data_IF_572107433766
#
_entry.id   IF_572107433766
#
_cell.length_a   1.000
_cell.length_b   1.000
_cell.length_c   1.000
_cell.angle_alpha   90.00
_cell.angle_beta   90.00
_cell.angle_gamma   90.00
#
_symmetry.space_group_name_H-M   'P 1'
#
loop_
_entity.id
_entity.type
_entity.pdbx_description
1 polymer ?
#
# COMPACT_ATOMS: atom_id res chain seq x y z
N UNK A 1 15.83 -6.55 3.08
CA UNK A 1 16.91 -5.46 3.46
C UNK A 1 16.84 -4.65 2.26
N UNK A 2 16.70 -3.20 3.27
CA UNK A 2 16.90 -1.46 2.17
C UNK A 2 17.62 -0.87 2.80
N UNK A 3 18.49 -0.32 2.50
CA UNK A 3 19.34 0.81 2.88
C UNK A 3 18.71 2.15 2.16
N UNK A 4 18.95 2.92 2.88
CA UNK A 4 18.54 4.68 2.32
C UNK A 4 19.67 5.44 2.31
N UNK A 5 19.30 6.71 2.06
CA UNK A 5 20.05 7.77 2.37
C UNK A 5 19.72 9.03 1.90
N UNK A 6 19.56 9.87 3.05
CA UNK A 6 18.59 11.16 2.39
C UNK A 6 19.63 12.43 2.66
N UNK A 7 19.65 13.29 1.51
CA UNK A 7 19.99 14.53 1.64
C UNK A 7 19.05 15.59 1.53
N UNK A 8 18.68 16.38 2.87
CA UNK A 8 18.14 17.39 2.97
C UNK A 8 18.81 19.12 1.95
N UNK A 9 18.91 19.28 0.87
CA UNK A 9 19.01 20.43 0.67
C UNK A 9 18.23 21.65 0.18
N UNK A 10 18.30 22.74 1.43
CA UNK A 10 17.96 24.06 1.57
C UNK A 10 16.50 23.89 1.55
N UNK A 11 16.01 23.79 2.96
CA UNK A 11 14.61 24.46 3.57
C UNK A 11 13.28 23.21 3.19
N UNK A 12 12.96 23.47 1.70
CA UNK A 12 12.03 23.08 1.07
C UNK A 12 12.29 21.56 0.24
N UNK A 13 13.69 21.44 -0.45
CA UNK A 13 14.26 20.64 -1.52
C UNK A 13 14.81 18.95 -0.48
N UNK A 14 14.96 18.18 -1.34
CA UNK A 14 15.22 17.39 -0.69
C UNK A 14 15.76 16.53 -2.08
N UNK A 15 16.52 15.21 -1.96
CA UNK A 15 16.88 14.26 -2.26
C UNK A 15 17.23 13.05 -1.56
N UNK A 16 16.53 11.93 -2.52
CA UNK A 16 16.91 10.84 -1.66
C UNK A 16 17.47 9.40 -2.86
N UNK A 17 18.21 8.33 -2.50
CA UNK A 17 18.84 7.55 -2.94
C UNK A 17 18.25 6.09 -1.90
N UNK A 18 18.15 5.46 -2.91
CA UNK A 18 17.25 3.93 -2.07
C UNK A 18 18.26 2.72 -2.62
N UNK A 19 18.35 1.40 -2.13
CA UNK A 19 18.70 0.66 -2.63
C UNK A 19 18.09 -0.90 -1.71
N UNK A 20 17.58 -1.45 -2.70
CA UNK A 20 16.84 -2.55 -1.43
C UNK A 20 16.59 -3.77 -1.81
N UNK A 21 16.71 -5.11 -1.45
CA UNK A 21 16.52 -6.37 -1.94
C UNK A 21 15.92 -7.08 -0.61
N UNK A 22 14.87 -8.06 -1.41
CA UNK A 22 13.69 -8.29 -0.68
C UNK A 22 13.40 -10.13 -1.27
N UNK A 23 13.59 -10.73 -0.14
CA UNK A 23 12.93 -12.41 -0.81
C UNK A 23 11.48 -12.64 0.48
N UNK A 24 10.54 -12.91 -0.68
CA UNK A 24 9.39 -13.44 0.26
C UNK A 24 9.72 -14.57 -0.47
N UNK A 25 9.62 -15.92 0.74
CA UNK A 25 10.03 -17.53 0.61
C UNK A 25 8.02 -17.71 -0.07
N UNK A 26 7.28 -16.89 0.99
CA UNK A 26 5.58 -17.22 0.87
C UNK A 26 4.84 -16.83 0.29
N UNK A 27 4.77 -16.23 -1.07
CA UNK A 27 3.52 -15.15 -1.26
C UNK A 27 2.63 -16.13 -1.65
N UNK A 28 1.44 -15.53 -1.50
CA UNK A 28 -0.02 -15.84 -1.38
C UNK A 28 -0.87 -15.71 -2.65
N UNK A 29 -0.50 -16.58 -3.31
CA UNK A 29 -2.14 -16.17 -4.69
C UNK A 29 -2.87 -16.95 -5.02
N UNK A 30 -4.33 -16.12 -5.16
CA UNK A 30 -5.54 -16.96 -5.29
C UNK A 30 -6.01 -17.28 -6.90
N UNK A 31 -5.60 -16.85 -7.66
CA UNK A 31 -6.18 -16.49 -8.80
C UNK A 31 -6.24 -14.48 -9.07
N UNK A 32 -6.57 -14.17 -10.53
CA UNK A 32 -6.46 -12.63 -10.35
C UNK A 32 -7.92 -12.35 -10.76
N UNK A 33 -8.04 -11.19 -9.97
CA UNK A 33 -8.76 -10.41 -10.50
C UNK A 33 -10.18 -10.54 -9.18
N UNK A 34 -11.35 -9.81 -9.08
CA UNK A 34 -12.04 -9.87 -7.64
C UNK A 34 -12.76 -11.11 -7.64
N UNK A 35 -13.05 -12.13 -8.91
CA UNK A 35 -13.57 -13.81 -8.67
C UNK A 35 -12.87 -14.88 -8.26
N UNK A 36 -11.60 -14.30 -7.86
CA UNK A 36 -10.63 -15.24 -7.55
C UNK A 36 -11.15 -15.67 -5.65
N UNK A 37 -11.17 -16.81 -5.46
CA UNK A 37 -11.66 -17.58 -4.46
C UNK A 37 -10.66 -18.32 -3.53
N UNK A 38 -10.84 -17.62 -2.13
CA UNK A 38 -10.30 -17.74 -1.00
C UNK A 38 -9.76 -19.26 -1.33
N UNK A 39 -10.72 -20.31 -1.62
CA UNK A 39 -10.20 -21.72 -1.50
C UNK A 39 -8.87 -22.19 -2.53
N UNK A 40 -8.59 -21.34 -3.32
CA UNK A 40 -7.36 -21.25 -4.66
C UNK A 40 -6.40 -21.08 -4.31
N UNK A 41 -6.13 -20.46 -2.88
CA UNK A 41 -4.95 -20.56 -2.34
C UNK A 41 -3.43 -21.38 -2.30
N UNK A 42 -2.76 -20.34 -3.32
CA UNK A 42 -1.13 -21.25 -3.24
C UNK A 42 0.01 -20.17 -3.20
N UNK A 43 0.81 -20.94 -3.57
CA UNK A 43 2.31 -19.90 -3.14
C UNK A 43 3.03 -20.15 -3.58
N UNK A 44 4.12 -19.46 -4.14
CA UNK A 44 5.18 -18.75 -4.81
C UNK A 44 6.34 -18.12 -4.12
N UNK A 45 7.55 -18.33 -4.32
CA UNK A 45 8.68 -17.40 -3.85
C UNK A 45 9.01 -15.96 -4.69
N UNK A 46 8.75 -14.71 -4.48
CA UNK A 46 9.31 -13.25 -5.28
C UNK A 46 10.53 -13.16 -4.53
N UNK A 47 11.27 -12.44 -5.59
CA UNK A 47 13.01 -11.64 -5.05
C UNK A 47 12.55 -10.42 -5.50
N UNK A 48 13.03 -9.82 -5.57
CA UNK A 48 12.87 -8.15 -5.50
C UNK A 48 13.99 -7.49 -5.37
N UNK A 49 14.25 -6.96 -6.42
CA UNK A 49 15.66 -5.68 -6.08
C UNK A 49 15.03 -4.35 -6.44
N UNK A 50 15.81 -3.31 -6.18
CA UNK A 50 15.66 -1.59 -7.09
C UNK A 50 16.56 -1.00 -6.22
N UNK A 51 16.74 -0.17 -7.39
CA UNK A 51 17.50 1.07 -7.24
C UNK A 51 16.80 2.46 -7.01
N UNK A 52 16.82 3.03 -6.48
CA UNK A 52 15.82 4.79 -6.32
C UNK A 52 16.22 5.43 -6.34
N UNK A 53 16.18 6.96 -7.10
CA UNK A 53 16.80 8.37 -6.80
C UNK A 53 15.44 8.80 -7.08
N UNK A 54 14.96 10.11 -6.15
CA UNK A 54 14.04 11.06 -5.83
C UNK A 54 14.53 11.98 -5.29
N UNK A 55 14.30 13.24 -5.89
CA UNK A 55 13.84 15.00 -5.78
C UNK A 55 12.84 15.16 -5.27
N UNK A 56 12.80 16.06 -4.43
CA UNK A 56 11.52 16.72 -3.97
C UNK A 56 11.54 17.62 -3.62
N UNK A 57 10.49 19.06 -3.84
CA UNK A 57 10.62 20.47 -3.66
C UNK A 57 8.96 20.92 -2.88
N UNK A 58 8.85 21.46 -1.88
CA UNK A 58 8.31 22.09 -1.66
C UNK A 58 7.98 23.16 -2.37
N UNK A 59 6.22 23.72 -2.58
CA UNK A 59 5.73 24.67 -3.34
C UNK A 59 5.13 25.41 -2.33
N UNK A 60 5.83 26.19 -1.58
CA UNK A 60 4.86 26.77 -0.03
C UNK A 60 4.70 25.85 0.80
N UNK A 61 3.91 26.46 1.19
CA UNK A 61 3.05 25.60 2.95
C UNK A 61 2.68 24.17 3.25
N UNK A 62 2.00 24.21 1.63
CA UNK A 62 1.02 22.87 1.53
C UNK A 62 1.31 21.98 0.40
N UNK A 63 1.96 22.65 -0.28
CA UNK A 63 2.83 21.58 -1.60
C UNK A 63 3.68 20.54 -1.65
N UNK A 64 3.65 19.83 -1.66
CA UNK A 64 5.26 18.94 -2.42
C UNK A 64 4.94 18.44 -3.68
N UNK A 65 6.20 18.57 -4.29
CA UNK A 65 5.74 17.29 -5.68
C UNK A 65 7.37 17.28 -5.73
N UNK A 66 7.07 15.25 -6.07
CA UNK A 66 8.37 14.67 -6.27
C UNK A 66 8.65 14.41 -7.66
N UNK A 67 9.67 14.22 -8.26
CA UNK A 67 10.23 13.20 -9.31
C UNK A 67 11.21 11.96 -8.99
N UNK A 68 10.84 11.28 -9.40
CA UNK A 68 11.64 9.67 -9.12
C UNK A 68 12.31 9.15 -10.52
N UNK A 69 13.11 8.03 -10.09
CA UNK A 69 13.22 6.96 -10.91
C UNK A 69 13.79 6.00 -10.12
N UNK A 70 13.28 5.04 -10.67
CA UNK A 70 13.61 3.89 -10.21
C UNK A 70 13.60 2.39 -11.47
N UNK A 71 15.15 1.86 -11.11
CA UNK A 71 15.26 0.79 -11.77
C UNK A 71 15.06 -0.54 -10.64
N UNK A 72 14.00 -1.44 -11.06
CA UNK A 72 13.80 -2.68 -10.46
C UNK A 72 13.57 -3.69 -11.19
N UNK A 73 13.74 -5.06 -10.41
CA UNK A 73 13.31 -6.34 -11.43
C UNK A 73 13.03 -6.93 -10.05
N UNK A 74 11.90 -7.80 -10.91
CA UNK A 74 11.02 -8.94 -9.81
C UNK A 74 11.02 -10.44 -10.08
N UNK A 75 11.25 -11.22 -9.64
CA UNK A 75 11.45 -12.85 -10.34
C UNK A 75 10.60 -13.22 -8.96
N UNK A 76 9.82 -14.60 -9.94
CA UNK A 76 9.25 -15.69 -9.01
C UNK A 76 9.69 -16.80 -9.27
N UNK A 77 9.41 -17.85 -8.54
CA UNK A 77 9.72 -19.37 -8.89
C UNK A 77 8.86 -19.94 -7.93
N UNK A 78 9.39 -21.36 -8.14
CA UNK A 78 8.52 -22.70 -6.72
C UNK A 78 8.76 -22.19 -4.94
N UNK A 79 7.94 -21.90 -4.59
CA UNK A 79 8.42 -22.32 -2.76
C UNK A 79 8.88 -22.84 -2.50
N UNK A 80 9.46 -24.20 -3.02
CA UNK A 80 10.31 -25.08 -2.48
C UNK A 80 9.31 -26.37 -2.02
N UNK A 81 9.78 -27.41 -1.61
CA UNK A 81 8.88 -28.76 -1.10
C UNK A 81 8.16 -28.56 -0.19
N UNK A 82 8.33 -27.59 0.92
CA UNK A 82 7.28 -27.03 1.88
C UNK A 82 6.12 -26.75 2.08
N UNK A 83 5.58 -26.12 1.08
CA UNK A 83 4.50 -25.32 1.18
C UNK A 83 3.97 -25.56 0.47
N UNK A 84 2.55 -26.07 0.08
CA UNK A 84 1.66 -26.94 -0.50
C UNK A 84 0.41 -26.81 -0.92
N UNK A 85 -0.34 -25.76 -1.31
CA UNK A 85 -0.38 -26.28 -2.90
C UNK A 85 0.97 -24.93 -3.59
N UNK A 86 1.52 -25.40 -4.49
CA UNK A 86 2.21 -24.31 -5.26
C UNK A 86 1.63 -23.73 -6.22
N UNK A 87 1.69 -22.58 -6.68
CA UNK A 87 1.10 -22.11 -7.82
C UNK A 87 0.94 -22.73 -8.94
N UNK A 88 2.27 -23.68 -9.60
CA UNK A 88 1.89 -24.32 -10.00
C UNK A 88 1.58 -25.40 -10.12
N UNK A 89 1.49 -26.67 -9.40
CA UNK A 89 0.42 -27.06 -8.50
C UNK A 89 -1.27 -26.74 -8.80
N UNK A 90 -1.30 -25.93 -8.51
CA UNK A 90 -3.04 -25.35 -8.52
C UNK A 90 -3.56 -24.92 -9.33
N UNK A 91 -2.62 -23.94 -10.39
CA UNK A 91 -2.80 -23.46 -11.36
C UNK A 91 -2.32 -23.72 -12.63
N UNK A 92 -1.73 -24.81 -12.95
CA UNK A 92 -0.69 -25.79 -13.88
C UNK A 92 -1.89 -25.55 -15.28
N UNK A 93 -2.56 -25.46 -15.44
CA UNK A 93 -3.24 -24.99 -16.98
C UNK A 93 -3.67 -23.68 -17.29
N UNK A 94 -3.46 -22.90 -16.15
CA UNK A 94 -3.91 -21.59 -16.24
C UNK A 94 -2.43 -20.22 -15.14
N UNK A 95 -1.62 -20.88 -15.75
CA UNK A 95 -0.40 -20.01 -14.92
C UNK A 95 -0.61 -18.90 -15.08
N UNK A 96 0.01 -17.56 -14.43
CA UNK A 96 -0.18 -16.09 -15.18
C UNK A 96 0.92 -15.83 -14.98
N UNK A 97 0.77 -14.70 -16.55
CA UNK A 97 1.43 -14.13 -17.25
C UNK A 97 3.01 -13.61 -16.20
N UNK A 98 4.26 -13.86 -16.88
CA UNK A 98 4.90 -14.14 -16.11
C UNK A 98 5.46 -14.62 -14.75
N UNK A 99 5.07 -16.10 -14.97
CA UNK A 99 5.35 -16.83 -13.75
C UNK A 99 6.36 -16.96 -14.06
N UNK A 100 7.73 -17.98 -13.21
CA UNK A 100 9.02 -18.35 -13.50
C UNK A 100 9.58 -17.59 -14.69
N UNK A 101 9.33 -16.29 -14.41
CA UNK A 101 10.21 -15.40 -15.47
C UNK A 101 10.75 -13.94 -14.53
N UNK A 102 11.60 -13.26 -15.21
CA UNK A 102 12.06 -11.94 -14.36
C UNK A 102 11.40 -10.72 -15.41
N UNK A 103 11.04 -9.81 -14.29
CA UNK A 103 10.48 -8.93 -14.94
C UNK A 103 11.35 -7.40 -14.04
N UNK A 104 11.81 -6.79 -14.97
CA UNK A 104 12.80 -6.37 -15.08
C UNK A 104 12.79 -4.69 -16.13
N UNK A 105 12.68 -3.66 -15.33
CA UNK A 105 12.45 -2.43 -15.86
C UNK A 105 12.69 -1.10 -15.24
N UNK A 106 12.55 0.46 -15.85
CA UNK A 106 12.74 1.51 -15.04
C UNK A 106 11.53 1.95 -15.28
N UNK A 107 11.26 2.61 -14.05
CA UNK A 107 10.04 3.52 -13.61
C UNK A 107 10.38 4.67 -13.43
N UNK A 108 9.67 6.02 -14.14
CA UNK A 108 9.89 7.54 -14.16
C UNK A 108 8.40 8.05 -13.30
N UNK A 109 8.31 8.48 -12.11
CA UNK A 109 7.03 9.41 -11.37
C UNK A 109 7.35 10.31 -11.28
N UNK A 110 6.41 10.87 -11.16
CA UNK A 110 5.88 12.17 -10.50
C UNK A 110 4.51 11.97 -9.43
N UNK A 111 4.83 12.49 -8.53
CA UNK A 111 4.07 12.87 -7.30
C UNK A 111 3.94 14.01 -6.81
N UNK A 112 2.30 14.35 -6.86
CA UNK A 112 1.85 15.48 -6.08
C UNK A 112 1.50 15.38 -4.65
N UNK A 113 1.73 16.23 -3.57
CA UNK A 113 1.17 16.16 -2.09
C UNK A 113 0.29 17.76 -1.61
N UNK A 114 -0.96 17.92 -1.80
CA UNK A 114 -1.35 19.07 -1.20
C UNK A 114 -1.95 18.41 -0.20
N UNK A 115 -1.46 19.37 1.24
CA UNK A 115 -2.27 19.29 2.10
C UNK A 115 -0.85 19.95 3.91
N UNK A 116 -1.19 19.95 4.85
CA UNK A 116 -0.17 20.11 6.18
C UNK A 116 0.57 18.98 5.96
N UNK A 117 1.66 19.11 6.82
CA UNK A 117 2.71 18.14 6.61
C UNK A 117 1.66 17.47 7.99
N UNK A 118 1.71 16.22 7.84
CA UNK A 118 0.87 15.26 9.07
C UNK A 118 2.23 15.71 10.36
N UNK A 119 1.79 15.93 11.21
CA UNK A 119 2.27 15.95 12.73
C UNK A 119 1.79 14.65 13.53
N UNK A 120 3.02 13.55 13.46
CA UNK A 120 3.07 12.33 14.05
C UNK A 120 1.71 12.61 15.61
N UNK A 121 0.83 11.29 15.88
CA UNK A 121 0.27 12.19 17.18
C UNK A 121 -0.97 11.60 17.09
N UNK A 122 -1.55 11.66 18.15
CA UNK A 122 -3.17 11.41 18.61
C UNK A 122 -4.29 12.40 17.13
N UNK A 123 -3.71 13.38 16.73
CA UNK A 123 -4.48 14.52 16.09
C UNK A 123 -5.12 13.52 15.33
N UNK A 124 -6.46 14.47 14.80
CA UNK A 124 -6.75 13.90 13.58
C UNK A 124 -5.70 14.13 12.39
N UNK A 125 -5.86 13.23 11.06
CA UNK A 125 -4.80 13.58 10.16
C UNK A 125 -5.65 14.44 9.56
N UNK A 126 -4.56 15.52 9.24
CA UNK A 126 -5.04 16.77 8.27
C UNK A 126 -5.64 16.28 6.73
N UNK A 127 -6.34 16.98 6.41
CA UNK A 127 -6.42 17.06 4.91
C UNK A 127 -5.53 16.90 3.99
N UNK A 128 -5.82 15.77 3.34
CA UNK A 128 -4.72 15.28 2.30
C UNK A 128 -4.93 14.58 0.62
N UNK A 129 -4.26 15.28 -0.12
CA UNK A 129 -4.64 15.01 -1.14
C UNK A 129 -3.07 14.59 -1.79
N UNK A 130 -3.27 13.03 -2.20
CA UNK A 130 -1.80 12.52 -2.88
C UNK A 130 -2.24 11.94 -4.22
N UNK A 131 -1.61 12.21 -4.95
CA UNK A 131 -1.77 11.82 -6.88
C UNK A 131 -0.04 11.10 -7.13
N UNK A 132 -0.31 10.42 -8.17
CA UNK A 132 1.10 10.20 -8.21
C UNK A 132 0.54 9.32 -9.87
N UNK A 133 1.48 9.77 -10.68
CA UNK A 133 1.49 8.75 -12.74
C UNK A 133 2.83 8.78 -12.38
N UNK A 134 2.97 7.16 -13.24
CA UNK A 134 4.34 6.42 -13.17
C UNK A 134 4.32 5.77 -14.77
N UNK A 135 5.53 6.05 -15.52
CA UNK A 135 5.40 5.16 -16.61
C UNK A 135 6.86 4.17 -16.65
N UNK A 136 6.79 2.72 -16.40
CA UNK A 136 7.49 1.83 -16.48
C UNK A 136 7.86 1.33 -17.57
N UNK A 137 9.27 1.53 -17.90
CA UNK A 137 9.50 0.69 -19.37
C UNK A 137 10.02 -1.01 -19.06
N UNK A 138 9.84 -1.61 -19.31
CA UNK A 138 9.70 -3.30 -18.95
C UNK A 138 11.29 -3.12 -19.81
N UNK A 139 12.38 -3.97 -19.58
CA UNK A 139 14.00 -4.47 -20.20
C UNK A 139 13.93 -6.19 -20.72
N UNK A 140 12.83 -6.52 -20.04
CA UNK A 140 13.18 -8.26 -20.18
C UNK A 140 11.66 -8.46 -19.90
N UNK A 141 11.79 -9.76 -20.68
CA UNK A 141 10.34 -10.93 -20.89
C UNK A 141 9.33 -10.40 -21.88
N UNK A 142 8.19 -11.11 -22.57
CA UNK A 142 7.05 -10.27 -23.25
C UNK A 142 6.38 -9.43 -22.20
N UNK A 143 6.32 -8.68 -21.72
CA UNK A 143 5.63 -8.15 -20.68
C UNK A 143 5.62 -6.48 -20.97
N UNK A 144 4.16 -6.36 -20.78
CA UNK A 144 3.95 -4.61 -21.55
C UNK A 144 4.55 -4.00 -20.36
N UNK A 145 5.50 -2.80 -20.95
CA UNK A 145 5.05 -1.32 -20.22
C UNK A 145 4.28 -1.25 -19.68
N UNK A 146 4.01 -0.14 -18.34
CA UNK A 146 2.95 0.45 -18.25
C UNK A 146 2.73 1.55 -16.97
N UNK A 147 2.03 2.76 -17.71
CA UNK A 147 1.85 3.55 -17.00
C UNK A 147 0.63 3.23 -15.51
N UNK A 148 1.13 3.67 -14.12
CA UNK A 148 0.99 3.72 -13.03
C UNK A 148 -0.05 4.81 -12.47
N UNK A 149 -1.25 4.93 -12.28
CA UNK A 149 -1.63 6.17 -11.66
C UNK A 149 -2.56 5.84 -10.45
N UNK A 150 -2.27 6.96 -9.33
CA UNK A 150 -2.64 6.50 -8.50
C UNK A 150 -3.08 7.92 -7.59
N UNK A 151 -4.32 7.69 -7.23
CA UNK A 151 -4.70 8.88 -6.44
C UNK A 151 -5.54 8.69 -4.96
N UNK A 152 -5.02 9.22 -4.04
CA UNK A 152 -5.70 9.01 -2.18
C UNK A 152 -5.94 10.63 -1.87
N UNK A 153 -7.38 10.28 -1.35
CA UNK A 153 -7.92 11.48 -0.95
C UNK A 153 -8.43 10.84 0.77
N UNK A 154 -7.68 11.91 1.62
CA UNK A 154 -7.55 11.44 2.89
C UNK A 154 -8.45 13.24 3.59
N UNK A 155 -9.22 12.97 4.93
CA UNK A 155 -9.78 13.97 5.55
C UNK A 155 -10.05 13.41 7.07
N UNK A 156 -10.15 14.35 7.66
CA UNK A 156 -11.12 14.21 8.76
C UNK A 156 -12.31 15.25 9.00
N UNK A 157 -13.16 14.83 10.05
CA UNK A 157 -13.95 15.51 11.16
C UNK A 157 -13.89 15.04 12.63
N UNK A 158 -13.54 16.68 13.58
CA UNK A 158 -14.16 16.52 14.71
C UNK A 158 -15.19 16.40 14.91
N UNK A 159 -15.77 15.37 15.80
CA UNK A 159 -17.01 14.86 16.27
C UNK A 159 -17.95 15.83 17.67
N UNK A 160 -18.22 17.14 17.60
CA UNK A 160 -18.30 17.93 18.95
C UNK A 160 -17.03 18.30 19.84
N UNK A 161 -16.71 18.97 21.14
CA UNK A 161 -15.84 19.18 21.74
C UNK A 161 -14.94 18.23 21.73
N UNK A 162 -13.72 18.84 22.52
CA UNK A 162 -12.27 18.59 22.13
C UNK A 162 -12.36 16.62 22.87
N UNK A 163 -13.16 15.95 23.46
CA UNK A 163 -13.45 15.09 23.93
C UNK A 163 -13.46 13.67 23.50
N UNK A 164 -14.40 13.95 22.41
CA UNK A 164 -15.50 12.61 22.23
C UNK A 164 -14.47 12.09 21.30
N UNK A 165 -13.78 12.70 19.95
CA UNK A 165 -13.11 12.16 18.77
C UNK A 165 -13.29 12.72 17.71
N UNK A 166 -12.35 11.59 16.37
CA UNK A 166 -12.95 12.24 15.06
C UNK A 166 -13.02 11.43 14.42
N UNK A 167 -13.70 11.46 13.14
CA UNK A 167 -14.02 10.26 11.91
C UNK A 167 -12.99 10.90 11.02
N UNK A 168 -12.06 9.71 10.64
CA UNK A 168 -10.91 10.11 9.32
C UNK A 168 -11.90 8.88 8.56
N UNK A 169 -11.74 9.50 7.22
CA UNK A 169 -11.90 8.79 6.02
C UNK A 169 -11.13 9.04 4.85
N UNK A 170 -10.85 7.90 4.11
CA UNK A 170 -9.78 7.57 3.11
C UNK A 170 -10.07 7.19 1.71
N UNK A 171 -9.95 7.99 0.67
CA UNK A 171 -10.26 7.42 -0.81
C UNK A 171 -8.81 7.03 -1.42
N UNK A 172 -9.09 5.73 -2.06
CA UNK A 172 -7.76 5.37 -2.67
C UNK A 172 -8.58 4.81 -4.05
N UNK A 173 -7.94 5.23 -5.31
CA UNK A 173 -8.02 4.46 -6.55
C UNK A 173 -6.33 4.15 -7.15
N UNK A 174 -5.95 3.61 -7.30
CA UNK A 174 -4.72 2.99 -8.34
C UNK A 174 -4.94 2.11 -9.80
N UNK A 175 -4.26 2.35 -10.62
CA UNK A 175 -4.50 1.53 -11.71
C UNK A 175 -3.10 1.19 -12.92
N UNK A 176 -2.85 0.33 -13.08
CA UNK A 176 -1.99 -0.34 -14.65
C UNK A 176 -2.69 -0.30 -15.31
N UNK A 177 -1.90 0.86 -17.07
CA UNK A 177 -2.73 0.67 -17.88
C UNK A 177 -1.31 0.15 -18.64
N UNK A 178 -1.51 -1.14 -19.32
CA UNK A 178 -0.83 -1.25 -20.17
C UNK A 178 -0.44 -0.66 -21.22
N UNK A 179 0.82 -0.34 -21.45
CA UNK A 179 1.22 0.72 -23.01
C UNK A 179 1.77 -0.65 -23.99
N UNK A 180 0.39 -0.83 -25.23
CA UNK A 180 0.97 -1.78 -25.94
C UNK A 180 -0.14 -2.94 -25.81
N UNK A 181 0.08 -4.23 -26.38
CA UNK A 181 -0.97 -5.54 -26.14
C UNK A 181 -0.17 -6.73 -25.61
N UNK A 182 1.02 -6.26 -25.09
CA UNK A 182 2.05 -7.54 -24.43
C UNK A 182 1.09 -7.55 -22.87
N UNK A 183 0.80 -8.57 -22.26
CA UNK A 183 0.16 -8.66 -21.10
C UNK A 183 1.14 -7.61 -19.95
N UNK A 184 0.53 -7.52 -18.91
CA UNK A 184 1.27 -7.00 -17.44
C UNK A 184 1.67 -8.35 -17.00
N UNK A 185 2.89 -8.23 -16.34
CA UNK A 185 3.69 -9.45 -15.62
C UNK A 185 3.00 -9.65 -14.39
N UNK A 186 2.34 -10.85 -14.18
CA UNK A 186 1.58 -11.08 -12.93
C UNK A 186 2.04 -10.27 -11.19
N UNK A 187 3.50 -10.79 -11.27
CA UNK A 187 4.46 -9.97 -10.15
C UNK A 187 4.16 -8.83 -10.13
N UNK A 188 3.58 -7.42 -10.91
CA UNK A 188 3.81 -6.54 -10.90
C UNK A 188 2.49 -6.01 -11.03
N UNK A 189 1.14 -7.08 -11.10
CA UNK A 189 0.27 -6.60 -10.40
C UNK A 189 -0.06 -6.01 -8.97
N UNK A 190 -1.07 -5.28 -9.10
CA UNK A 190 -2.00 -4.79 -7.53
C UNK A 190 -2.33 -5.92 -6.89
N UNK A 191 -2.13 -5.79 -5.41
CA UNK A 191 -2.56 -6.37 -4.41
C UNK A 191 -3.04 -5.66 -3.12
N UNK A 192 -4.09 -6.56 -2.42
CA UNK A 192 -4.15 -5.76 -0.73
C UNK A 192 -3.22 -6.15 -0.16
N UNK A 193 -1.93 -5.96 -0.08
CA UNK A 193 -1.45 -6.16 0.94
C UNK A 193 -0.81 -4.93 1.21
N UNK A 194 -0.97 -3.90 1.22
CA UNK A 194 -1.10 -2.58 2.05
C UNK A 194 -1.85 -2.64 3.39
N UNK A 195 -1.19 -2.07 4.19
CA UNK A 195 -1.40 -1.95 5.44
C UNK A 195 -2.71 -1.54 5.98
N UNK A 196 -3.42 -0.50 5.32
CA UNK A 196 -4.20 -0.08 5.18
C UNK A 196 -5.49 -0.22 3.88
N UNK A 197 -5.20 -1.31 3.57
CA UNK A 197 -6.00 -2.15 2.77
C UNK A 197 -6.43 -3.35 3.07
N UNK A 198 -8.57 -3.21 2.95
CA UNK A 198 -9.09 -4.47 3.44
C UNK A 198 -8.65 -4.98 4.21
N UNK A 199 -8.90 -4.59 5.55
CA UNK A 199 -8.33 -5.51 6.84
C UNK A 199 -8.98 -6.47 7.45
N UNK A 200 -9.69 -7.02 7.00
CA UNK A 200 -10.81 -7.99 7.64
C UNK A 200 -10.01 -8.99 6.75
N UNK A 201 -9.56 -8.96 5.20
CA UNK A 201 -8.92 -10.02 4.79
C UNK A 201 -7.61 -10.45 4.77
N UNK A 202 -7.36 -11.56 3.96
CA UNK A 202 -5.74 -12.14 3.88
C UNK A 202 -4.77 -11.04 3.22
N UNK A 203 -3.78 -10.60 3.49
CA UNK A 203 -2.70 -10.03 2.84
C UNK A 203 -2.69 -10.62 1.34
N UNK A 204 -2.88 -10.22 0.38
CA UNK A 204 -2.56 -10.52 -0.67
C UNK A 204 -3.68 -11.61 -1.25
N UNK A 205 -4.73 -11.47 -0.62
CA UNK A 205 -6.03 -12.25 -1.45
C UNK A 205 -6.47 -11.59 -2.93
N UNK A 206 -6.09 -10.35 -3.62
CA UNK A 206 -6.80 -10.24 -4.63
C UNK A 206 -5.84 -9.89 -5.70
N UNK A 207 -5.11 -9.55 -6.83
CA UNK A 207 -4.13 -9.28 -7.12
C UNK A 207 -4.83 -9.06 -8.79
N UNK A 208 -4.61 -8.02 -9.07
CA UNK A 208 -4.75 -7.27 -10.58
C UNK A 208 -4.86 -6.26 -10.56
N UNK A 209 -4.76 -5.42 -12.37
CA UNK A 209 -4.63 -4.08 -12.53
C UNK A 209 -5.08 -2.84 -11.75
N UNK A 210 -5.90 -2.82 -11.18
CA UNK A 210 -6.81 -1.81 -9.76
C UNK A 210 -6.99 -2.38 -9.06
N UNK A 211 -7.09 -1.30 -8.02
CA UNK A 211 -7.45 -0.97 -6.84
C UNK A 211 -8.58 -0.04 -6.55
N UNK A 212 -9.70 -0.15 -6.01
CA UNK A 212 -10.53 1.51 -5.33
C UNK A 212 -10.95 0.77 -4.61
N UNK A 213 -10.80 1.58 -3.21
CA UNK A 213 -11.30 1.83 -1.75
C UNK A 213 -11.70 2.78 -0.95
N UNK A 214 -12.58 2.56 -0.43
CA UNK A 214 -12.27 3.71 0.74
C UNK A 214 -12.45 3.26 2.58
N UNK A 215 -11.94 3.70 3.25
CA UNK A 215 -11.62 3.75 4.44
C UNK A 215 -12.12 4.89 5.61
N UNK A 216 -13.28 4.48 6.34
CA UNK A 216 -13.78 5.25 7.39
C UNK A 216 -13.44 4.76 8.85
N UNK A 217 -12.72 5.52 9.81
CA UNK A 217 -12.45 4.85 10.74
C UNK A 217 -13.03 5.95 11.77
N UNK A 218 -13.60 5.69 12.89
CA UNK A 218 -13.63 6.50 14.22
C UNK A 218 -13.20 6.27 15.50
N UNK A 219 -12.08 7.62 15.88
CA UNK A 219 -11.21 7.60 16.90
C UNK A 219 -11.52 8.14 18.25
N UNK A 220 -11.45 7.88 19.30
CA UNK A 220 -11.10 8.07 20.46
C UNK A 220 -10.27 7.65 21.44
N UNK A 221 -10.15 8.70 22.71
CA UNK A 221 -9.07 8.17 23.56
C UNK A 221 -10.00 7.58 24.42
N UNK A 222 -9.27 6.46 24.68
CA UNK A 222 -9.27 5.76 26.27
C UNK A 222 -8.88 6.31 27.22
N UNK A 223 -7.50 6.43 27.11
CA UNK A 223 -6.66 7.59 28.40
C UNK A 223 -5.23 8.17 27.78
N UNK A 224 -5.25 8.90 28.28
CA UNK A 224 -3.86 9.56 28.24
C UNK A 224 -3.41 10.18 29.94
N UNK A 225 -1.76 9.89 29.62
CA UNK A 225 -0.92 10.22 31.03
C UNK A 225 -0.96 11.88 30.70
N UNK A 226 -1.41 12.33 32.29
CA UNK A 226 -1.70 13.98 32.75
C UNK A 226 -0.11 14.50 32.36
N UNK A 227 0.72 13.70 32.09
CA UNK A 227 2.20 14.29 31.43
C UNK A 227 1.98 14.69 29.97
N UNK A 228 1.63 15.92 29.35
CA UNK A 228 2.35 16.66 28.04
C UNK A 228 3.12 15.33 26.97
N UNK A 229 3.94 14.56 27.38
CA UNK A 229 5.12 14.16 27.03
C UNK A 229 4.54 12.61 27.24
N UNK A 230 3.27 11.57 28.10
CA UNK A 230 3.29 10.70 28.46
C UNK A 230 2.58 9.61 27.38
N UNK A 231 2.75 8.19 27.75
CA UNK A 231 1.95 7.66 26.78
C UNK A 231 0.20 7.70 26.96
N UNK A 232 -0.51 7.50 25.48
CA UNK A 232 -1.85 7.26 25.08
C UNK A 232 -2.08 6.22 24.96
N UNK A 233 -3.17 5.70 25.13
CA UNK A 233 -4.38 4.81 24.33
C UNK A 233 -5.47 5.16 24.13
N UNK A 234 -5.82 5.11 22.52
CA UNK A 234 -6.99 5.53 21.30
C UNK A 234 -7.48 4.42 21.21
N UNK A 235 -8.37 4.25 20.89
CA UNK A 235 -9.00 3.23 20.03
C UNK A 235 -10.17 3.09 18.67
N UNK A 236 -9.67 2.71 18.01
CA UNK A 236 -11.00 2.91 16.96
C UNK A 236 -12.29 1.97 16.28
N UNK A 237 -13.21 1.88 15.53
CA UNK A 237 -13.59 1.62 14.81
C UNK A 237 -13.50 1.90 13.33
N UNK A 238 -13.27 0.74 12.17
CA UNK A 238 -12.83 1.09 11.33
C UNK A 238 -13.63 -0.04 10.50
N UNK A 239 -14.14 0.38 9.18
CA UNK A 239 -14.80 -0.10 8.10
C UNK A 239 -14.04 0.10 6.52
N UNK A 240 -13.96 -0.92 6.12
CA UNK A 240 -13.26 -1.40 4.61
C UNK A 240 -13.79 -1.38 4.08
N UNK A 241 -14.34 -0.70 2.49
CA UNK A 241 -14.99 -0.89 1.42
C UNK A 241 -13.92 -0.61 0.27
N UNK A 242 -14.11 -1.78 -0.95
CA UNK A 242 -12.90 -1.77 -1.86
C UNK A 242 -13.11 -3.12 -3.04
N UNK A 243 -12.48 -2.82 -3.89
CA UNK A 243 -12.73 -3.91 -5.05
C UNK A 243 -11.02 -3.78 -5.62
N UNK A 244 -11.06 -5.03 -6.07
CA UNK A 244 -10.20 -5.15 -6.89
C UNK A 244 -10.49 -5.54 -8.48
N UNK A 245 -9.62 -4.75 -9.14
CA UNK A 245 -10.42 -4.91 -11.04
C UNK A 245 -9.45 -4.96 -11.62
N UNK A 246 -10.18 -5.67 -13.01
CA UNK A 246 -8.67 -5.87 -14.22
C UNK A 246 -8.99 -4.72 -15.12
N UNK A 247 -10.39 -4.10 -15.10
CA UNK A 247 -10.33 -2.78 -15.94
C UNK A 247 -11.79 -2.04 -15.48
N UNK A 248 -11.31 -0.75 -15.17
CA UNK A 248 -12.18 0.72 -14.85
C UNK A 248 -13.79 0.10 -14.81
N UNK A 249 -14.26 -0.16 -16.19
CA UNK A 249 -15.52 -0.73 -16.49
C UNK A 249 -16.26 -1.62 -15.58
N UNK A 250 -15.34 -2.84 -15.52
CA UNK A 250 -15.66 -3.71 -14.67
C UNK A 250 -15.95 -3.56 -12.97
N UNK A 251 -15.71 -2.39 -12.55
CA UNK A 251 -16.17 -1.41 -11.18
C UNK A 251 -17.53 -1.68 -11.09
N UNK A 252 -17.89 -2.25 -9.91
CA UNK A 252 -19.76 -2.02 -10.28
C UNK A 252 -19.89 -3.41 -8.61
N UNK A 253 -20.69 -2.44 -7.60
CA UNK A 253 -21.15 -2.68 -6.70
C UNK A 253 -21.09 -4.47 -6.07
N UNK A 254 -21.56 -4.88 -7.42
CA UNK A 254 -21.72 -6.49 -6.60
C UNK A 254 -20.41 -7.05 -6.14
N UNK A 255 -19.21 -6.06 -6.91
CA UNK A 255 -17.92 -7.05 -6.67
C UNK A 255 -17.20 -6.58 -5.59
N UNK A 256 -17.57 -5.29 -4.62
CA UNK A 256 -17.24 -4.61 -4.08
C UNK A 256 -17.50 -5.69 -2.13
N UNK A 257 -16.08 -5.83 -2.24
CA UNK A 257 -16.03 -6.41 -1.05
C UNK A 257 -15.76 -5.33 0.58
N UNK A 258 -16.23 -5.62 1.52
CA UNK A 258 -16.57 -5.06 2.50
C UNK A 258 -15.93 -5.73 3.87
N UNK A 259 -15.33 -5.16 5.07
CA UNK A 259 -14.99 -5.22 6.42
C UNK A 259 -15.22 -4.27 7.04
N UNK A 260 -15.39 -4.83 8.57
CA UNK A 260 -15.77 -3.98 10.04
C UNK A 260 -14.03 -4.29 10.94
N UNK A 261 -14.44 -3.44 11.76
CA UNK A 261 -13.09 -4.07 12.73
C UNK A 261 -13.44 -2.72 14.23
N UNK A 262 -11.78 -3.14 15.19
CA UNK A 262 -11.95 -2.37 15.93
C UNK A 262 -10.02 -2.42 16.05
N UNK A 263 -9.67 -1.09 16.45
CA UNK A 263 -8.29 -1.37 16.65
C UNK A 263 -7.96 -0.71 17.99
N UNK A 264 -6.56 -0.70 18.83
CA UNK A 264 -5.82 -0.42 19.76
C UNK A 264 -5.20 0.40 19.50
N UNK A 265 -4.54 1.62 20.04
CA UNK A 265 -3.42 2.20 19.11
C UNK A 265 -2.80 2.83 20.77
N UNK A 266 -1.40 2.50 21.10
CA UNK A 266 -0.65 3.05 22.10
C UNK A 266 0.05 4.02 21.04
N UNK A 267 0.01 5.41 21.71
CA UNK A 267 1.08 6.46 21.01
C UNK A 267 1.52 6.86 22.21
N UNK A 268 2.97 7.35 21.86
CA UNK A 268 3.63 8.69 22.91
C UNK A 268 4.20 9.87 22.15
N UNK A 269 4.35 11.03 22.46
CA UNK A 269 4.94 12.18 21.72
C UNK A 269 6.58 11.97 21.50
N UNK A 270 7.32 11.21 21.54
CA UNK A 270 8.51 10.57 21.11
C UNK A 270 8.25 10.20 20.04
N UNK A 271 7.08 9.58 19.95
CA UNK A 271 7.01 8.74 18.73
C UNK A 271 5.42 7.75 19.02
N UNK A 272 5.23 6.87 17.97
CA UNK A 272 4.38 6.11 18.17
C UNK A 272 4.92 4.28 18.38
N UNK A 273 3.99 3.52 19.59
CA UNK A 273 4.75 2.15 20.35
C UNK A 273 3.97 1.41 19.31
N UNK A 274 2.58 1.03 19.64
CA UNK A 274 2.02 -0.04 19.14
C UNK A 274 0.76 -0.21 18.19
N UNK A 275 0.33 -0.93 17.75
CA UNK A 275 -1.73 -0.88 17.23
C UNK A 275 -1.73 -2.58 17.13
N UNK A 276 -2.66 -2.77 17.92
CA UNK A 276 -3.14 -4.48 17.56
C UNK A 276 -4.68 -3.66 17.04
N UNK A 277 -4.94 -4.47 15.76
CA UNK A 277 -6.24 -4.85 14.96
C UNK A 277 -6.79 -6.32 15.41
N UNK A 278 -8.03 -6.05 14.85
CA UNK A 278 -9.11 -7.47 14.88
C UNK A 278 -10.19 -6.90 14.02
N UNK A 279 -10.48 -7.32 12.46
CA UNK A 279 -11.21 -7.16 11.09
C UNK A 279 -11.89 -8.25 10.89
N UNK A 280 -13.29 -8.12 10.78
CA UNK A 280 -14.16 -9.34 10.19
C UNK A 280 -14.60 -9.26 8.67
N UNK A 281 -14.16 -9.80 8.08
CA UNK A 281 -14.90 -9.94 6.60
C UNK A 281 -16.02 -11.38 6.40
N UNK A 282 -16.76 -11.31 5.18
CA UNK A 282 -17.06 -12.46 4.99
C UNK A 282 -16.42 -13.52 5.04
N UNK A 283 -14.87 -13.60 4.92
CA UNK A 283 -13.87 -14.53 4.61
C UNK A 283 -13.93 -14.79 5.87
N UNK A 284 -13.99 -14.45 6.56
CA UNK A 284 -13.68 -14.86 8.06
C UNK A 284 -13.14 -13.00 8.98
N UNK A 285 -12.04 -13.72 9.93
CA UNK A 285 -11.49 -12.39 11.34
C UNK A 285 -9.76 -12.45 10.39
N UNK A 286 -9.10 -11.44 10.71
CA UNK A 286 -7.87 -11.28 10.80
C UNK A 286 -7.63 -10.42 11.81
N UNK A 287 -6.10 -10.62 12.78
CA UNK A 287 -5.64 -10.12 13.67
C UNK A 287 -4.37 -9.82 13.18
N UNK A 288 -4.41 -7.85 13.65
CA UNK A 288 -2.93 -7.52 12.80
C UNK A 288 -2.08 -6.86 14.11
N UNK A 289 -0.87 -6.97 14.05
CA UNK A 289 -0.11 -6.12 15.19
C UNK A 289 1.14 -5.39 14.49
N UNK A 290 1.06 -3.92 14.50
CA UNK A 290 2.06 -3.32 13.82
C UNK A 290 2.87 -2.21 15.08
N UNK A 291 4.32 -2.90 15.09
CA UNK A 291 5.11 -1.86 16.15
C UNK A 291 5.84 -0.83 15.42
N UNK A 292 5.38 -0.21 14.31
CA UNK A 292 5.63 0.97 13.45
C UNK A 292 4.89 2.09 13.33
N UNK A 293 5.57 3.24 12.96
CA UNK A 293 4.76 4.58 12.95
C UNK A 293 3.23 4.13 12.39
N UNK A 294 2.29 4.87 12.45
CA UNK A 294 1.23 4.83 12.01
C UNK A 294 0.76 6.01 10.64
N UNK A 295 0.31 5.46 9.46
CA UNK A 295 0.33 6.73 8.50
C UNK A 295 1.93 6.48 7.89
N UNK A 296 2.28 5.91 6.75
CA UNK A 296 3.56 5.85 6.13
C UNK A 296 3.15 6.89 4.99
N UNK A 297 2.56 8.22 5.12
CA UNK A 297 2.09 9.07 3.93
C UNK A 297 2.86 10.23 4.83
N UNK A 298 4.06 10.32 4.90
CA UNK A 298 4.50 11.71 5.01
C UNK A 298 4.69 12.12 3.81
N UNK A 299 4.03 14.17 4.34
CA UNK A 299 4.60 14.87 2.47
C UNK A 299 5.77 14.74 2.07
N UNK A 300 6.98 14.40 3.12
CA UNK A 300 8.17 14.28 2.49
C UNK A 300 8.71 12.62 2.72
N UNK A 301 8.06 11.67 1.95
CA UNK A 301 8.58 10.35 2.29
C UNK A 301 8.19 9.93 0.87
N UNK A 302 9.14 9.95 0.29
CA UNK A 302 9.07 9.60 -1.13
C UNK A 302 9.23 7.84 -2.07
N UNK A 303 9.31 7.25 -1.05
CA UNK A 303 9.62 5.77 -1.53
C UNK A 303 8.79 4.57 -0.57
N UNK A 304 7.49 4.91 0.36
CA UNK A 304 6.86 3.78 0.92
C UNK A 304 5.43 3.55 -0.37
N UNK A 305 5.70 2.34 -0.85
CA UNK A 305 4.82 1.91 -1.74
C UNK A 305 4.08 2.11 -2.70
N UNK A 306 4.60 3.07 -3.40
CA UNK A 306 4.07 4.05 -4.53
C UNK A 306 4.46 3.83 -5.62
N UNK A 307 5.62 2.94 -5.38
CA UNK A 307 6.72 2.45 -6.84
C UNK A 307 5.98 1.33 -7.45
N UNK A 308 5.83 0.78 -8.83
CA UNK A 308 5.94 -0.12 -9.23
C UNK A 308 6.69 -1.48 -8.58
N UNK A 309 7.83 -0.89 -8.10
CA UNK A 309 7.76 -1.68 -6.96
C UNK A 309 7.88 -2.45 -5.73
N UNK A 310 7.19 -4.18 -6.11
CA UNK A 310 6.35 -4.80 -5.20
C UNK A 310 6.39 -4.31 -3.55
N UNK A 311 5.79 -3.54 -3.13
CA UNK A 311 5.67 -3.24 -1.63
C UNK A 311 7.41 -2.66 -0.81
N UNK A 312 7.18 -1.82 0.26
CA UNK A 312 7.51 -1.14 1.24
C UNK A 312 7.10 -1.10 2.61
#
# INVERSE_FOLDING_TARGET
>A
MSLGSRVVADGDAGAEVTVGYRVEPYVRYFGLGPASRRENEAFYREKTAWLGISASKGLGSVTNVVVDLVFSGVETEDPGAHESPSLVSRFYASLPSGYDSRSVGTEVGFSLAIGPEQDVGRSAPPDLVLARAAVLKSFIGNEASFLSSRVELQGSLRLGGDSVGFLAVRGLVQYLEPLGSDPLAFQRLLSNSGPDLLRGYADLRWRDRGIALANVEFHWGIWASSDVLGPALDAYLLTDVGQVFGDPTAVALRNVTLSHGVGLRLASTRGFAGVVEFARSREGSVVRIRVNRMFQGSRRETFRGTTSAPGT
#
